data_IF_605817643919
#
_entry.id   IF_605817643919
#
_cell.length_a   1.000
_cell.length_b   1.000
_cell.length_c   1.000
_cell.angle_alpha   90.00
_cell.angle_beta   90.00
_cell.angle_gamma   90.00
#
_symmetry.space_group_name_H-M   'P 1'
#
loop_
_entity.id
_entity.type
_entity.pdbx_description
1 polymer ?
#
# COMPACT_ATOMS: atom_id res chain seq x y z
N UNK A 1 -15.17 15.78 -17.96
CA UNK A 1 -15.07 14.80 -16.80
C UNK A 1 -15.57 15.60 -15.57
N UNK A 2 -16.65 14.86 -14.83
CA UNK A 2 -16.87 16.07 -13.94
C UNK A 2 -16.47 14.77 -12.68
N UNK A 3 -16.68 15.24 -11.47
CA UNK A 3 -16.34 14.48 -10.04
C UNK A 3 -17.08 12.70 -10.09
N UNK A 4 -18.11 13.02 -10.55
CA UNK A 4 -18.92 11.21 -10.47
C UNK A 4 -18.26 10.48 -11.72
N UNK A 5 -17.79 10.98 -12.18
CA UNK A 5 -17.53 10.41 -13.80
C UNK A 5 -15.59 9.71 -13.09
N UNK A 6 -14.97 10.06 -12.50
CA UNK A 6 -13.69 9.85 -11.81
C UNK A 6 -14.52 8.88 -10.77
N UNK A 7 -15.54 9.40 -9.89
CA UNK A 7 -15.01 8.42 -8.98
C UNK A 7 -16.07 7.11 -9.11
N UNK A 8 -16.79 7.06 -10.32
CA UNK A 8 -17.42 6.00 -11.00
C UNK A 8 -16.48 5.01 -11.59
N UNK A 9 -15.14 5.30 -12.42
CA UNK A 9 -13.83 4.70 -13.09
C UNK A 9 -12.73 4.34 -11.71
N UNK A 10 -13.11 4.78 -10.36
CA UNK A 10 -12.15 4.16 -8.77
C UNK A 10 -11.22 5.24 -8.79
N UNK A 11 -11.26 6.38 -8.91
CA UNK A 11 -10.29 7.59 -8.19
C UNK A 11 -10.88 7.95 -7.11
N UNK A 12 -9.39 7.97 -6.37
CA UNK A 12 -9.52 8.86 -4.79
C UNK A 12 -9.04 9.78 -4.91
N UNK A 13 -10.20 10.13 -4.19
CA UNK A 13 -9.97 12.02 -4.42
C UNK A 13 -8.92 12.64 -3.02
N UNK A 14 -8.66 13.42 -3.55
CA UNK A 14 -8.04 14.53 -2.55
C UNK A 14 -8.63 15.88 -2.68
N UNK A 15 -9.42 16.50 -1.45
CA UNK A 15 -10.22 17.63 -1.37
C UNK A 15 -10.43 18.38 -0.01
N UNK A 16 -10.78 18.96 0.37
CA UNK A 16 -11.11 20.11 1.28
C UNK A 16 -12.28 19.00 2.13
N UNK A 17 -12.35 19.06 3.60
CA UNK A 17 -13.27 18.74 4.36
C UNK A 17 -14.50 19.05 4.17
N UNK A 18 -14.67 19.80 4.10
CA UNK A 18 -16.10 20.27 3.72
C UNK A 18 -16.91 19.43 2.98
N UNK A 19 -16.28 19.34 1.57
CA UNK A 19 -16.49 18.82 0.13
C UNK A 19 -16.29 17.68 0.35
N UNK A 20 -15.23 16.82 0.60
CA UNK A 20 -15.14 15.22 1.19
C UNK A 20 -16.61 14.88 2.16
N UNK A 21 -17.03 15.58 2.93
CA UNK A 21 -18.04 14.81 3.89
C UNK A 21 -19.27 14.83 2.41
N UNK A 22 -19.61 15.86 1.63
CA UNK A 22 -20.78 16.10 1.26
C UNK A 22 -20.80 14.69 0.11
N UNK A 23 -19.01 14.48 -0.43
CA UNK A 23 -18.59 13.59 -1.67
C UNK A 23 -19.34 11.94 -1.04
N UNK A 24 -18.81 11.93 0.17
CA UNK A 24 -19.51 10.49 1.09
C UNK A 24 -20.83 10.49 1.64
N UNK A 25 -21.54 11.63 1.91
CA UNK A 25 -22.91 11.36 1.76
C UNK A 25 -23.53 10.82 0.62
N UNK A 26 -23.00 11.83 -0.92
CA UNK A 26 -23.60 11.00 -2.31
C UNK A 26 -23.05 9.52 -2.70
N UNK A 27 -21.72 9.70 -2.52
CA UNK A 27 -20.83 8.46 -2.87
C UNK A 27 -20.42 7.71 -1.46
N UNK A 28 -21.36 6.66 -0.96
CA UNK A 28 -20.78 6.51 0.46
C UNK A 28 -19.20 5.71 0.56
N UNK A 29 -19.19 4.92 -0.42
CA UNK A 29 -17.73 3.96 -1.38
C UNK A 29 -17.03 5.19 -1.87
N UNK A 30 -16.87 6.05 -2.26
CA UNK A 30 -15.45 6.69 -2.39
C UNK A 30 -15.12 7.05 -1.33
N UNK A 31 -13.48 6.63 -1.74
CA UNK A 31 -12.31 7.33 -0.92
C UNK A 31 -11.84 8.89 -1.11
N UNK A 32 -12.06 9.48 -0.06
CA UNK A 32 -11.89 10.89 0.31
C UNK A 32 -10.73 11.52 0.78
N UNK A 33 -9.85 12.01 0.33
CA UNK A 33 -8.37 11.92 1.51
C UNK A 33 -8.53 14.05 1.67
N UNK A 34 -8.23 14.02 2.79
CA UNK A 34 -8.12 15.69 3.58
C UNK A 34 -7.04 16.19 4.27
N UNK A 35 -6.88 17.46 4.59
CA UNK A 35 -5.23 17.86 5.08
C UNK A 35 -4.56 17.03 6.03
N UNK A 36 -5.38 16.31 6.72
CA UNK A 36 -4.75 15.69 7.73
C UNK A 36 -4.73 13.83 7.56
N UNK A 37 -5.19 13.22 6.65
CA UNK A 37 -4.62 11.69 5.77
C UNK A 37 -4.05 11.78 4.25
N UNK A 38 -3.62 13.33 3.95
CA UNK A 38 -2.38 13.00 3.07
C UNK A 38 -1.41 12.37 2.99
N UNK A 39 -0.87 11.74 4.42
CA UNK A 39 0.44 10.61 4.31
C UNK A 39 -0.30 9.71 4.50
N UNK A 40 -1.96 9.15 3.79
CA UNK A 40 -1.98 7.78 4.17
C UNK A 40 -3.00 7.52 2.52
N UNK A 41 -2.84 8.16 1.86
CA UNK A 41 -3.47 8.07 0.17
C UNK A 41 -2.48 6.59 -0.02
N UNK A 42 -3.42 5.86 -0.75
CA UNK A 42 -3.21 4.44 -1.37
C UNK A 42 -2.72 4.41 -2.42
N UNK A 43 -1.73 3.44 -3.07
CA UNK A 43 -1.82 3.43 -4.63
C UNK A 43 -2.69 3.22 -4.92
N UNK A 44 -2.84 3.73 -6.80
CA UNK A 44 -4.38 3.73 -7.11
C UNK A 44 -4.30 4.80 -8.24
N UNK A 45 -5.61 5.12 -8.58
CA UNK A 45 -5.85 5.97 -9.06
C UNK A 45 -6.38 7.51 -8.35
N UNK A 46 -5.74 8.79 -8.49
CA UNK A 46 -5.60 9.79 -7.72
C UNK A 46 -6.41 11.21 -8.01
N UNK A 47 -7.50 11.63 -8.13
CA UNK A 47 -8.06 12.94 -8.58
C UNK A 47 -7.68 14.02 -7.48
N UNK A 48 -6.80 14.88 -7.46
CA UNK A 48 -6.67 15.93 -6.54
C UNK A 48 -6.85 17.12 -6.98
N UNK A 49 -7.90 17.84 -6.22
CA UNK A 49 -8.06 19.32 -6.22
C UNK A 49 -7.10 20.31 -6.41
N UNK A 50 -7.08 21.06 -7.00
CA UNK A 50 -6.02 22.36 -7.53
C UNK A 50 -5.25 22.84 -6.59
N UNK A 51 -5.94 23.30 -5.60
CA UNK A 51 -6.18 23.63 -4.58
C UNK A 51 -4.54 23.05 -3.66
N UNK A 52 -4.50 21.44 -3.40
CA UNK A 52 -3.65 20.61 -3.25
C UNK A 52 -2.49 20.24 -3.89
N UNK A 53 -2.54 20.68 -4.95
CA UNK A 53 -1.35 19.96 -6.08
C UNK A 53 -0.24 20.20 -5.86
N UNK A 54 0.28 21.41 -4.62
CA UNK A 54 1.47 21.32 -4.17
C UNK A 54 1.11 21.11 -3.03
N UNK A 55 0.87 20.17 -2.06
CA UNK A 55 1.00 19.74 -0.81
C UNK A 55 2.10 18.66 -1.20
N UNK A 56 2.55 19.02 0.12
CA UNK A 56 4.44 17.71 -0.01
C UNK A 56 3.91 16.36 0.09
N UNK A 57 2.74 15.89 0.61
CA UNK A 57 2.14 14.33 0.74
C UNK A 57 1.66 13.81 -0.71
N UNK A 58 0.72 15.06 -1.35
CA UNK A 58 0.19 14.78 -2.56
C UNK A 58 1.74 14.53 -3.85
N UNK A 59 2.18 15.98 -3.53
CA UNK A 59 3.47 15.33 -4.40
C UNK A 59 4.07 14.14 -4.63
N UNK A 60 4.70 13.49 -2.88
CA UNK A 60 4.77 12.62 -2.90
C UNK A 60 4.16 11.03 -3.23
N UNK A 61 2.99 11.26 -3.11
CA UNK A 61 1.90 10.15 -3.92
C UNK A 61 1.94 10.05 -5.32
N UNK A 62 2.06 11.05 -6.12
CA UNK A 62 2.13 11.00 -7.30
C UNK A 62 2.59 10.13 -7.99
N UNK A 63 4.15 10.22 -8.13
CA UNK A 63 4.78 8.95 -8.79
C UNK A 63 4.38 7.60 -8.26
N UNK A 64 3.86 7.23 -7.46
CA UNK A 64 3.13 6.15 -6.90
C UNK A 64 1.87 5.85 -7.79
N UNK A 65 1.49 6.44 -8.47
CA UNK A 65 -0.23 6.32 -8.32
C UNK A 65 -0.16 5.68 -10.13
N UNK A 66 -1.03 4.97 -10.48
CA UNK A 66 -1.66 4.15 -11.43
C UNK A 66 -1.82 5.42 -12.98
N UNK A 67 -3.02 5.96 -12.19
CA UNK A 67 -3.66 7.54 -12.92
C UNK A 67 -3.43 8.35 -11.94
N UNK A 68 -3.32 9.63 -12.57
CA UNK A 68 -2.96 10.90 -11.35
C UNK A 68 -3.96 12.10 -12.28
N UNK A 69 -5.06 12.98 -11.68
CA UNK A 69 -5.62 13.75 -12.65
C UNK A 69 -5.91 15.11 -11.54
N UNK A 70 -5.41 16.43 -12.48
CA UNK A 70 -5.54 17.61 -11.20
C UNK A 70 -6.42 18.55 -11.91
N UNK A 71 -7.78 18.33 -10.69
CA UNK A 71 -9.00 19.35 -11.39
C UNK A 71 -9.14 20.16 -10.34
N UNK A 72 -9.82 21.07 -11.34
CA UNK A 72 -10.07 22.43 -9.98
C UNK A 72 -11.67 21.86 -9.48
N UNK A 73 -11.72 21.80 -8.08
CA UNK A 73 -13.08 21.68 -7.55
C UNK A 73 -14.62 23.00 -7.77
N UNK A 74 -14.44 23.29 -8.47
CA UNK A 74 -15.32 24.61 -8.38
C UNK A 74 -17.11 23.85 -8.57
N UNK A 75 -18.31 24.31 -8.07
CA UNK A 75 -19.29 24.54 -8.10
C UNK A 75 -19.67 23.21 -9.85
N UNK A 76 -19.26 23.78 -10.33
CA UNK A 76 -19.99 23.46 -11.70
C UNK A 76 -19.37 21.71 -11.81
N UNK A 77 -17.90 21.94 -11.89
CA UNK A 77 -17.07 20.50 -11.53
C UNK A 77 -17.83 19.28 -10.54
N UNK A 78 -18.16 20.02 -9.48
CA UNK A 78 -18.24 18.69 -8.30
C UNK A 78 -19.89 18.39 -8.30
N UNK A 79 -20.93 19.56 -9.02
CA UNK A 79 -22.16 19.51 -8.48
C UNK A 79 -23.08 20.02 -7.52
N UNK A 80 -21.90 20.25 -6.35
CA UNK A 80 -22.48 21.16 -4.79
C UNK A 80 -22.39 22.41 -4.81
N UNK A 81 -23.51 23.24 -4.53
CA UNK A 81 -23.63 24.31 -4.65
C UNK A 81 -23.29 24.32 -2.67
N UNK A 82 -22.70 25.36 -3.10
CA UNK A 82 -21.65 26.49 -1.68
C UNK A 82 -21.52 25.15 -0.71
N UNK A 83 -20.68 24.81 -0.18
CA UNK A 83 -20.61 23.49 1.30
C UNK A 83 -20.57 24.60 2.61
N UNK A 84 -21.60 24.35 3.28
CA UNK A 84 -21.39 24.56 4.72
C UNK A 84 -19.80 24.37 5.80
N UNK A 85 -19.39 25.02 6.35
CA UNK A 85 -18.22 24.59 7.27
C UNK A 85 -18.74 23.49 8.03
N UNK A 86 -18.10 21.99 8.01
CA UNK A 86 -18.55 20.79 8.96
C UNK A 86 -18.48 21.13 10.17
N UNK A 87 -19.26 20.81 11.31
CA UNK A 87 -19.21 20.73 12.70
C UNK A 87 -17.88 19.71 13.17
N UNK A 88 -17.77 19.89 14.59
CA UNK A 88 -16.80 19.18 15.08
C UNK A 88 -17.13 17.46 15.33
N UNK A 89 -18.40 17.22 15.65
CA UNK A 89 -18.88 15.76 15.63
C UNK A 89 -18.48 15.07 13.89
N UNK A 90 -19.20 16.04 13.12
CA UNK A 90 -19.20 15.46 11.35
C UNK A 90 -18.00 15.18 11.26
N UNK A 91 -16.67 15.68 11.50
CA UNK A 91 -15.50 16.20 11.01
C UNK A 91 -14.50 14.41 11.87
N UNK A 92 -15.22 14.25 12.89
CA UNK A 92 -14.55 13.09 13.63
C UNK A 92 -15.11 11.60 12.88
N UNK A 93 -16.44 11.84 12.23
CA UNK A 93 -17.32 10.52 12.12
C UNK A 93 -16.44 10.75 10.72
N UNK A 94 -15.92 11.49 9.69
CA UNK A 94 -15.38 11.34 8.59
C UNK A 94 -13.99 10.84 8.87
N UNK A 95 -13.41 11.42 9.36
CA UNK A 95 -11.94 10.93 9.77
C UNK A 95 -11.43 9.17 10.09
N UNK A 96 -12.81 9.05 10.95
CA UNK A 96 -12.97 7.57 11.79
C UNK A 96 -12.97 6.64 10.33
N UNK A 97 -14.02 6.88 9.35
CA UNK A 97 -14.08 6.71 8.00
C UNK A 97 -13.59 6.57 7.24
N UNK A 98 -12.50 7.45 7.06
CA UNK A 98 -11.62 7.49 6.01
C UNK A 98 -10.69 6.46 6.69
N UNK A 99 -10.17 6.52 8.18
CA UNK A 99 -9.08 5.24 8.61
C UNK A 99 -9.31 3.96 8.35
N UNK A 100 -10.67 3.85 8.79
CA UNK A 100 -11.22 2.37 8.64
C UNK A 100 -11.22 1.96 6.98
N UNK A 101 -11.43 2.39 5.89
CA UNK A 101 -11.26 2.12 4.70
C UNK A 101 -9.56 2.04 4.14
N UNK A 102 -8.84 2.75 4.82
CA UNK A 102 -7.91 2.44 4.30
C UNK A 102 -6.83 1.51 5.31
N UNK A 103 -7.58 1.47 5.89
CA UNK A 103 -6.83 0.02 7.08
C UNK A 103 -7.57 -1.32 5.90
N UNK A 104 -8.83 -0.99 5.68
CA UNK A 104 -9.49 -2.44 4.63
C UNK A 104 -8.88 -2.43 3.03
N UNK A 105 -8.21 -1.25 2.80
CA UNK A 105 -7.37 -1.49 1.61
C UNK A 105 -6.12 -1.56 1.58
N UNK A 106 -5.38 -0.95 2.93
CA UNK A 106 -3.99 -2.08 3.13
C UNK A 106 -3.92 -3.24 3.28
N UNK A 107 -4.79 -4.14 3.35
CA UNK A 107 -5.35 -5.66 3.75
C UNK A 107 -5.32 -6.08 1.56
N UNK A 108 -5.24 -5.26 0.68
CA UNK A 108 -5.50 -5.91 -1.23
C UNK A 108 -4.20 -5.43 -1.28
N UNK A 109 -3.08 -4.81 -0.82
CA UNK A 109 -1.15 -4.88 -1.43
C UNK A 109 -0.43 -6.32 -0.97
N UNK A 110 -1.47 -7.23 -0.54
CA UNK A 110 -1.06 -8.28 -0.24
C UNK A 110 -0.69 -8.87 -1.63
N UNK A 111 -0.69 -8.43 -2.95
CA UNK A 111 -0.82 -8.80 -4.42
C UNK A 111 0.55 -8.52 -4.71
N UNK A 112 0.75 -7.20 -3.96
CA UNK A 112 2.31 -6.93 -4.42
C UNK A 112 3.46 -7.23 -3.27
N UNK A 113 3.10 -7.75 -2.12
CA UNK A 113 4.45 -8.16 -1.55
C UNK A 113 5.15 -9.17 -1.94
N UNK A 114 6.67 -8.95 -2.46
CA UNK A 114 7.87 -9.19 -2.75
C UNK A 114 7.74 -10.93 -2.16
N UNK A 115 7.83 -11.89 -2.81
CA UNK A 115 7.60 -12.98 -2.08
C UNK A 115 8.87 -13.62 -1.35
N UNK A 116 9.68 -12.35 -1.09
CA UNK A 116 11.29 -12.40 -0.36
C UNK A 116 11.52 -11.17 -0.57
N UNK A 117 11.69 -10.69 0.43
CA UNK A 117 11.92 -9.30 0.91
C UNK A 117 13.31 -9.16 2.15
N UNK A 118 14.58 -8.47 1.79
CA UNK A 118 15.33 -8.50 2.91
C UNK A 118 15.93 -7.12 2.92
N UNK A 119 16.02 -6.42 4.18
CA UNK A 119 16.10 -4.87 3.98
C UNK A 119 17.34 -4.87 5.18
N UNK A 120 17.97 -4.71 4.51
CA UNK A 120 19.97 -3.81 5.38
C UNK A 120 19.33 -1.84 5.71
N UNK A 121 19.44 -1.83 6.82
CA UNK A 121 19.37 -0.14 7.01
C UNK A 121 20.26 0.56 6.99
N UNK A 122 21.34 -0.46 7.73
CA UNK A 122 22.90 0.86 7.74
C UNK A 122 23.87 -1.12 7.75
N UNK A 123 25.08 -0.65 6.99
CA UNK A 123 25.94 -2.06 7.82
C UNK A 123 26.26 -2.37 8.88
N UNK A 124 25.56 -1.62 9.69
CA UNK A 124 26.12 -2.31 11.30
C UNK A 124 24.31 -2.67 11.79
N UNK A 125 23.54 -2.70 10.93
CA UNK A 125 22.30 -3.57 11.52
C UNK A 125 22.12 -4.80 10.99
N UNK A 126 21.13 -5.40 11.81
CA UNK A 126 20.38 -6.53 11.73
C UNK A 126 19.52 -6.50 10.60
N UNK A 127 19.92 -7.52 9.17
CA UNK A 127 19.05 -7.57 8.58
C UNK A 127 17.57 -7.97 8.61
N UNK A 128 16.11 -6.96 8.04
CA UNK A 128 15.59 -7.55 8.27
C UNK A 128 14.42 -8.62 7.20
N UNK A 129 14.23 -9.73 7.27
CA UNK A 129 13.60 -10.75 6.52
C UNK A 129 12.00 -10.93 6.51
N UNK A 130 11.98 -11.07 5.33
CA UNK A 130 10.38 -10.94 5.35
C UNK A 130 10.01 -12.12 4.07
N UNK A 131 9.15 -13.06 4.23
CA UNK A 131 8.60 -13.62 3.30
C UNK A 131 7.16 -13.70 3.39
N UNK A 132 6.27 -12.96 1.99
CA UNK A 132 4.94 -13.20 1.56
C UNK A 132 4.69 -11.88 2.63
N UNK A 133 5.82 -11.10 2.53
CA UNK A 133 4.77 -10.06 3.78
C UNK A 133 4.73 -10.28 4.97
N UNK A 134 5.30 -11.79 5.59
CA UNK A 134 5.28 -11.70 6.92
C UNK A 134 7.03 -11.53 7.48
N UNK A 135 7.01 -11.21 8.26
CA UNK A 135 8.34 -10.85 9.06
C UNK A 135 8.67 -11.95 9.68
N UNK A 136 10.02 -12.34 9.64
CA UNK A 136 10.54 -13.87 9.81
C UNK A 136 11.61 -13.94 11.11
N UNK A 137 11.78 -12.88 11.64
CA UNK A 137 12.93 -12.53 12.88
C UNK A 137 12.03 -12.20 13.93
N UNK A 138 10.49 -12.06 13.99
CA UNK A 138 9.95 -11.76 15.38
C UNK A 138 9.44 -12.80 16.28
N UNK A 139 9.00 -13.94 16.05
CA UNK A 139 9.41 -15.18 17.28
C UNK A 139 9.40 -16.42 16.80
N UNK A 140 9.90 -17.47 17.26
CA UNK A 140 10.64 -17.01 17.93
C UNK A 140 12.48 -16.31 17.26
N UNK A 141 13.08 -15.58 18.36
CA UNK A 141 14.34 -14.69 17.27
C UNK A 141 15.28 -16.04 17.03
N UNK A 142 15.10 -16.02 15.65
CA UNK A 142 15.78 -17.35 15.23
C UNK A 142 16.99 -16.59 14.44
N UNK A 143 17.81 -17.54 13.94
CA UNK A 143 18.75 -17.83 12.55
C UNK A 143 18.35 -17.77 11.69
N UNK A 144 18.01 -16.89 10.91
CA UNK A 144 17.62 -16.84 9.50
C UNK A 144 18.07 -17.27 8.17
N UNK A 145 18.68 -18.69 7.88
CA UNK A 145 19.47 -19.09 6.45
C UNK A 145 18.91 -18.77 5.36
N UNK A 146 19.19 -17.90 4.51
CA UNK A 146 18.42 -17.46 3.20
C UNK A 146 19.53 -18.09 1.87
N UNK A 147 18.84 -19.14 1.46
CA UNK A 147 19.88 -19.58 -0.11
C UNK A 147 19.55 -19.43 -1.08
N UNK A 148 19.79 -18.87 -1.88
CA UNK A 148 19.03 -18.64 -3.27
C UNK A 148 19.96 -19.50 -4.58
N UNK A 149 19.17 -20.21 -4.85
CA UNK A 149 20.20 -21.09 -6.17
C UNK A 149 19.62 -20.59 -7.10
N UNK A 150 20.14 -19.95 -8.01
CA UNK A 150 19.29 -19.86 -9.60
C UNK A 150 20.39 -20.67 -10.65
N UNK A 151 19.84 -20.79 -11.57
CA UNK A 151 20.48 -21.21 -12.93
C UNK A 151 20.94 -20.40 -14.11
N UNK A 152 21.97 -20.11 -14.72
CA UNK A 152 22.71 -18.95 -15.31
C UNK A 152 22.50 -19.44 -16.62
N UNK A 153 22.87 -20.54 -16.96
CA UNK A 153 23.42 -21.46 -18.18
C UNK A 153 22.20 -21.47 -19.07
N UNK A 154 22.45 -20.61 -20.43
CA UNK A 154 21.12 -20.64 -20.98
C UNK A 154 20.85 -21.36 -21.98
N UNK A 155 18.77 -21.53 -21.96
CA UNK A 155 18.07 -21.76 -22.71
C UNK A 155 18.28 -22.96 -23.97
N UNK A 156 18.96 -24.57 -23.14
CA UNK A 156 19.30 -25.45 -23.70
C UNK A 156 17.70 -26.39 -23.28
N UNK A 157 16.97 -26.84 -22.32
CA UNK A 157 15.78 -27.37 -21.72
C UNK A 157 14.90 -26.49 -21.13
N UNK A 158 13.75 -27.23 -21.57
CA UNK A 158 12.55 -26.73 -20.12
C UNK A 158 12.42 -26.25 -18.92
N UNK A 159 13.35 -26.69 -18.10
CA UNK A 159 14.21 -25.81 -16.66
C UNK A 159 14.25 -24.85 -16.92
N UNK A 160 13.21 -23.46 -17.15
CA UNK A 160 13.37 -22.29 -17.54
C UNK A 160 13.63 -21.14 -16.20
N UNK A 161 14.77 -20.70 -16.06
CA UNK A 161 15.10 -20.57 -14.95
C UNK A 161 14.52 -20.92 -13.78
N UNK A 162 14.37 -22.24 -13.43
CA UNK A 162 14.62 -22.77 -12.01
C UNK A 162 15.54 -21.91 -10.99
N UNK A 163 15.02 -21.25 -10.48
CA UNK A 163 15.00 -20.80 -8.95
C UNK A 163 14.42 -20.81 -8.12
N UNK A 164 15.60 -22.12 -7.06
CA UNK A 164 15.17 -22.66 -5.47
C UNK A 164 15.48 -21.42 -4.32
N UNK A 165 14.55 -21.01 -3.60
CA UNK A 165 14.35 -20.34 -2.35
C UNK A 165 14.68 -20.89 -1.50
N UNK A 166 15.29 -21.21 -0.74
CA UNK A 166 14.86 -22.38 0.70
C UNK A 166 15.41 -21.48 1.67
N UNK A 167 14.54 -20.95 2.65
CA UNK A 167 14.35 -20.73 3.84
C UNK A 167 14.55 -21.24 4.80
N UNK A 168 15.00 -21.21 5.66
CA UNK A 168 15.50 -21.95 7.12
C UNK A 168 15.57 -21.13 7.93
N UNK A 169 14.80 -21.46 9.05
CA UNK A 169 14.74 -20.96 10.73
C UNK A 169 14.99 -21.45 11.32
N UNK A 170 15.83 -21.03 12.39
CA UNK A 170 15.84 -22.09 14.32
C UNK A 170 15.69 -21.07 15.21
N UNK A 171 14.83 -21.85 15.54
CA UNK A 171 14.40 -21.07 16.99
C UNK A 171 15.16 -20.96 18.35
N UNK A 172 16.60 -21.35 18.10
CA UNK A 172 17.53 -21.24 19.19
C UNK A 172 19.24 -21.35 18.37
N UNK A 173 19.90 -20.55 18.80
CA UNK A 173 21.77 -20.65 18.58
C UNK A 173 22.39 -21.82 19.36
N UNK A 174 21.41 -22.61 20.40
CA UNK A 174 21.75 -23.44 21.24
C UNK A 174 21.44 -24.79 21.51
N UNK A 175 20.28 -24.51 21.02
CA UNK A 175 19.37 -26.15 20.70
C UNK A 175 19.89 -27.39 20.34
N UNK A 176 20.08 -28.15 20.83
CA UNK A 176 20.55 -29.81 20.29
C UNK A 176 19.63 -30.32 18.91
N UNK A 177 18.73 -29.75 18.87
CA UNK A 177 17.60 -30.08 17.70
C UNK A 177 16.85 -28.53 17.53
N UNK A 178 17.18 -27.72 16.57
CA UNK A 178 16.49 -26.59 16.50
C UNK A 178 15.50 -26.78 15.97
N UNK A 179 14.17 -26.15 16.00
CA UNK A 179 13.35 -26.53 14.64
C UNK A 179 12.93 -25.90 13.81
N UNK A 180 13.16 -26.84 12.75
CA UNK A 180 13.82 -26.12 11.28
C UNK A 180 12.44 -26.21 10.51
N UNK A 181 12.06 -25.20 9.74
CA UNK A 181 11.23 -25.21 9.17
C UNK A 181 11.88 -24.49 8.03
N UNK A 182 11.59 -25.77 6.52
CA UNK A 182 11.97 -25.12 5.33
C UNK A 182 11.13 -24.65 4.40
N UNK A 183 11.22 -23.91 4.09
CA UNK A 183 10.15 -23.12 3.22
C UNK A 183 11.25 -23.34 1.38
N UNK A 184 10.80 -24.09 0.90
CA UNK A 184 11.28 -24.23 -0.98
C UNK A 184 10.10 -23.52 -1.33
N UNK A 185 10.70 -22.78 -2.29
CA UNK A 185 9.43 -22.02 -4.01
C UNK A 185 10.78 -22.64 -4.80
N UNK A 186 9.80 -23.25 -5.26
CA UNK A 186 10.09 -23.71 -7.08
C UNK A 186 8.99 -22.94 -8.14
N UNK A 187 9.45 -22.55 -9.12
CA UNK A 187 8.66 -21.70 -10.08
C UNK A 187 7.78 -22.92 -10.68
N UNK A 188 6.89 -23.17 -10.75
CA UNK A 188 5.45 -23.71 -11.41
C UNK A 188 5.79 -23.14 -13.06
N UNK A 189 6.17 -24.03 -13.56
CA UNK A 189 6.22 -24.44 -15.48
C UNK A 189 4.74 -24.32 -15.89
#
# INVERSE_FOLDING_TARGET
MKLKDYIREGYNVVTAPNLAYKIQEDYPNALVFTDRALDAIPIGKLLVDRFYSNNPAVLSAKPLQNAYAIERFSCEFTGYEKVAPMTGETRRKLMQQIKKRIDELALDDRSNTNLLEIKLKDTDSVPEVWYKGERLDESPKGLVDVSYHWKTDGFANDDRGANDITIQYFSSFNDKYPDMKTIGHKRDM
#
